data_IF_764730700809
#
_entry.id   IF_764730700809
#
_cell.length_a   1.000
_cell.length_b   1.000
_cell.length_c   1.000
_cell.angle_alpha   90.00
_cell.angle_beta   90.00
_cell.angle_gamma   90.00
#
_symmetry.space_group_name_H-M   'P 1'
#
loop_
_entity.id
_entity.type
_entity.pdbx_description
1 polymer ?
#
# COMPACT_ATOMS: atom_id res chain seq x y z
N UNK A 1 -6.36 -7.10 -3.17
CA UNK A 1 -6.06 -7.44 -1.87
C UNK A 1 -4.49 -6.74 -1.22
N UNK A 2 -3.77 -6.54 -1.92
CA UNK A 2 -2.13 -5.78 -1.72
C UNK A 2 -2.59 -4.81 -1.13
N UNK A 3 -3.25 -3.67 -1.96
CA UNK A 3 -3.10 -2.34 -1.72
C UNK A 3 -3.82 -1.75 0.17
N UNK A 4 -5.05 -2.42 0.19
CA UNK A 4 -5.70 -1.98 1.24
C UNK A 4 -4.55 -2.97 2.52
N UNK A 5 -3.99 -3.76 2.35
CA UNK A 5 -3.09 -4.66 3.40
C UNK A 5 -2.04 -3.91 3.75
N UNK A 6 -1.44 -3.21 2.52
CA UNK A 6 -0.48 -1.79 2.89
C UNK A 6 -0.94 -1.23 3.55
N UNK A 7 -2.13 -0.65 3.39
CA UNK A 7 -2.15 0.66 3.97
C UNK A 7 -2.56 0.42 5.75
N UNK A 8 -3.67 -0.68 6.00
CA UNK A 8 -3.58 -1.44 7.33
C UNK A 8 -1.83 -1.46 7.76
N UNK A 9 -1.13 -2.19 6.96
CA UNK A 9 0.26 -2.53 7.58
C UNK A 9 0.65 -0.95 8.62
N UNK A 10 0.67 -0.25 7.79
CA UNK A 10 1.22 1.54 7.54
C UNK A 10 0.42 1.91 9.28
N UNK A 11 -0.92 1.84 9.07
CA UNK A 11 -1.81 2.67 9.95
C UNK A 11 -1.36 1.60 11.22
N UNK A 12 -1.23 0.23 11.50
CA UNK A 12 -0.76 0.00 12.37
C UNK A 12 0.71 0.22 12.94
N UNK A 13 1.51 1.11 12.37
CA UNK A 13 2.99 1.27 12.66
C UNK A 13 2.96 2.70 13.47
N UNK A 14 1.95 3.50 12.76
CA UNK A 14 1.90 4.86 12.91
C UNK A 14 0.65 5.76 13.55
N UNK A 15 1.01 6.66 13.91
CA UNK A 15 0.17 7.60 14.29
C UNK A 15 -0.54 8.21 13.76
N UNK A 16 -2.01 8.78 13.60
CA UNK A 16 -2.95 9.21 12.73
C UNK A 16 -2.12 10.74 11.48
N UNK A 17 -1.48 11.57 12.43
CA UNK A 17 -0.83 12.56 11.24
C UNK A 17 0.48 12.00 10.93
N UNK A 18 1.42 10.83 11.57
CA UNK A 18 2.40 10.32 10.64
C UNK A 18 2.04 9.72 9.37
N UNK A 19 0.75 8.53 9.67
CA UNK A 19 -0.17 8.67 8.66
C UNK A 19 -0.30 8.81 7.44
N UNK A 20 -0.70 10.12 7.38
CA UNK A 20 -1.25 10.72 6.46
C UNK A 20 0.00 11.22 5.51
N UNK A 21 1.15 11.57 6.06
CA UNK A 21 2.62 11.78 5.78
C UNK A 21 3.35 10.94 4.78
N UNK A 22 2.97 9.50 5.74
CA UNK A 22 3.96 8.46 4.77
C UNK A 22 2.56 7.96 3.98
N UNK A 23 1.36 7.81 3.69
CA UNK A 23 0.86 7.27 2.90
C UNK A 23 0.36 7.99 1.52
N UNK A 24 0.87 9.71 1.85
CA UNK A 24 0.88 10.53 0.82
C UNK A 24 2.47 10.84 -0.08
N UNK A 25 3.16 10.10 0.81
CA UNK A 25 4.74 9.60 -0.06
C UNK A 25 4.55 8.54 -0.82
N UNK A 26 3.60 7.29 -0.25
CA UNK A 26 3.54 6.18 -0.60
C UNK A 26 3.05 6.25 -1.91
N UNK A 27 1.66 7.48 -2.13
CA UNK A 27 0.92 7.68 -3.19
C UNK A 27 1.86 8.08 -4.20
N UNK A 28 2.62 9.08 -3.88
CA UNK A 28 3.35 9.89 -4.89
C UNK A 28 4.40 9.06 -5.59
N UNK A 29 5.45 8.19 -4.70
CA UNK A 29 6.17 7.14 -5.54
C UNK A 29 4.94 6.19 -6.11
N UNK A 30 4.18 5.78 -5.68
CA UNK A 30 3.18 4.97 -6.65
C UNK A 30 3.01 5.67 -7.99
N UNK A 31 2.88 6.95 -8.24
CA UNK A 31 2.28 7.54 -8.97
C UNK A 31 3.75 7.74 -9.76
N UNK A 32 4.87 8.04 -9.32
CA UNK A 32 5.97 8.61 -10.14
C UNK A 32 6.71 7.15 -10.77
N UNK A 33 6.52 5.86 -10.12
CA UNK A 33 6.80 4.88 -10.65
C UNK A 33 5.90 3.92 -11.88
N UNK A 34 4.43 4.59 -11.91
CA UNK A 34 3.86 4.50 -12.91
C UNK A 34 4.04 5.29 -13.97
N UNK A 35 4.28 7.04 -14.03
CA UNK A 35 4.46 6.90 -15.11
C UNK A 35 5.90 6.57 -15.84
N UNK A 36 7.23 6.02 -15.12
CA UNK A 36 8.09 5.46 -15.25
C UNK A 36 8.17 4.34 -16.18
N UNK A 37 6.98 3.25 -15.91
CA UNK A 37 6.30 2.76 -16.26
C UNK A 37 6.18 2.79 -18.09
N UNK A 38 5.31 3.73 -18.39
CA UNK A 38 4.93 4.24 -19.27
C UNK A 38 6.20 4.25 -20.33
N UNK A 39 7.07 5.77 -19.58
CA UNK A 39 8.60 5.30 -20.25
C UNK A 39 9.22 4.47 -21.31
N UNK A 40 9.18 3.20 -20.09
CA UNK A 40 9.85 2.14 -20.17
C UNK A 40 9.00 1.22 -21.23
N UNK A 41 7.73 1.11 -21.24
CA UNK A 41 6.99 0.22 -22.34
C UNK A 41 7.31 0.86 -23.62
N UNK A 42 7.16 2.43 -23.93
CA UNK A 42 7.57 3.14 -25.00
C UNK A 42 8.97 2.85 -25.30
N UNK A 43 10.03 2.16 -24.54
CA UNK A 43 11.69 2.13 -24.91
C UNK A 43 11.35 1.06 -25.23
N UNK A 44 10.21 0.17 -24.78
CA UNK A 44 10.33 -1.85 -25.31
C UNK A 44 10.12 -2.05 -26.20
N UNK A 45 8.88 -1.16 -26.69
CA UNK A 45 7.80 -0.81 -28.10
C UNK A 45 8.55 -0.72 -29.68
N UNK A 46 10.28 0.26 -29.50
CA UNK A 46 10.97 0.51 -30.24
C UNK A 46 11.97 -0.87 -30.77
N UNK A 47 12.29 -2.00 -29.39
CA UNK A 47 12.87 -2.99 -29.55
C UNK A 47 12.10 -4.03 -30.52
N UNK A 48 11.05 -3.91 -31.01
CA UNK A 48 10.57 -4.67 -32.24
C UNK A 48 11.23 -4.45 -33.09
N UNK A 49 11.93 -3.60 -33.93
CA UNK A 49 12.28 -3.47 -34.86
C UNK A 49 14.17 -3.89 -35.31
N UNK A 50 13.96 -4.54 -33.41
CA UNK A 50 15.50 -5.65 -33.46
C UNK A 50 15.48 -6.92 -33.78
N UNK A 51 14.35 -7.24 -32.96
CA UNK A 51 14.12 -8.58 -32.36
C UNK A 51 12.83 -9.21 -33.23
N UNK A 52 12.84 -10.75 -34.04
CA UNK A 52 11.50 -11.06 -33.95
C UNK A 52 10.44 -11.09 -33.57
N UNK A 53 10.43 -10.82 -32.42
CA UNK A 53 9.23 -11.18 -31.19
C UNK A 53 8.70 -9.34 -31.37
N UNK A 54 7.40 -9.58 -30.89
CA UNK A 54 6.39 -8.53 -31.22
C UNK A 54 6.70 -7.83 -29.72
N UNK A 55 6.82 -6.71 -29.77
CA UNK A 55 7.60 -5.31 -28.90
C UNK A 55 6.16 -5.89 -27.52
N UNK A 56 5.27 -5.98 -27.50
CA UNK A 56 4.31 -6.21 -26.41
C UNK A 56 4.36 -7.54 -25.82
N UNK A 57 5.06 -8.44 -26.51
CA UNK A 57 5.51 -9.32 -25.51
C UNK A 57 6.73 -9.41 -24.74
N UNK A 58 7.88 -8.67 -24.87
CA UNK A 58 8.83 -7.76 -24.35
C UNK A 58 8.67 -6.59 -23.00
N UNK A 59 7.18 -6.34 -22.95
CA UNK A 59 6.69 -5.53 -22.31
C UNK A 59 6.15 -6.31 -20.75
N UNK A 60 6.00 -7.33 -21.25
CA UNK A 60 4.82 -8.63 -20.51
C UNK A 60 6.17 -9.66 -19.48
N UNK A 61 7.61 -9.68 -20.72
CA UNK A 61 8.63 -10.21 -19.94
C UNK A 61 9.34 -9.65 -18.93
N UNK A 62 9.61 -8.37 -18.91
CA UNK A 62 10.43 -7.54 -18.35
C UNK A 62 9.88 -7.56 -17.00
N UNK A 63 8.49 -6.33 -17.25
CA UNK A 63 7.49 -6.51 -16.08
C UNK A 63 7.58 -7.32 -14.86
N UNK A 64 7.07 -8.74 -15.74
CA UNK A 64 6.91 -9.67 -15.20
C UNK A 64 8.00 -10.30 -14.25
N UNK A 65 9.49 -9.86 -14.84
CA UNK A 65 10.27 -10.14 -14.24
C UNK A 65 10.94 -9.41 -13.30
N UNK A 66 10.60 -8.04 -13.30
CA UNK A 66 10.76 -7.09 -12.40
C UNK A 66 9.61 -7.25 -10.93
N UNK A 67 8.57 -7.85 -11.67
CA UNK A 67 7.52 -7.64 -10.55
C UNK A 67 7.75 -9.09 -9.51
N UNK A 68 8.51 -10.05 -10.28
CA UNK A 68 8.67 -11.25 -9.48
C UNK A 68 10.13 -10.92 -8.63
N UNK A 69 10.87 -10.82 -9.00
CA UNK A 69 12.23 -10.11 -8.54
C UNK A 69 11.87 -8.80 -7.06
N UNK A 70 11.01 -8.09 -7.38
CA UNK A 70 10.75 -7.00 -6.57
C UNK A 70 9.45 -7.75 -5.28
N UNK A 71 8.93 -9.00 -5.76
CA UNK A 71 8.07 -9.60 -4.70
C UNK A 71 9.16 -10.32 -3.81
N UNK A 72 10.14 -11.34 -4.37
CA UNK A 72 11.05 -12.06 -3.41
C UNK A 72 11.78 -10.97 -2.17
N UNK A 73 12.16 -9.68 -3.10
CA UNK A 73 12.83 -8.90 -2.22
C UNK A 73 12.00 -8.42 -0.93
N UNK A 74 10.33 -8.09 -2.00
CA UNK A 74 9.69 -7.96 -0.29
C UNK A 74 9.48 -8.86 0.61
N UNK A 75 9.61 -10.17 -0.19
CA UNK A 75 9.38 -11.10 1.39
C UNK A 75 10.31 -11.05 2.34
N UNK A 76 11.68 -10.26 1.84
CA UNK A 76 12.37 -10.51 3.12
C UNK A 76 12.71 -9.00 3.96
N UNK A 77 12.20 -7.93 2.97
CA UNK A 77 12.36 -6.24 3.74
C UNK A 77 10.85 -6.10 4.23
N UNK A 78 9.96 -6.36 3.69
CA UNK A 78 8.79 -5.92 4.72
C UNK A 78 8.58 -6.53 5.87
N UNK A 79 8.38 -5.76 6.87
CA UNK A 79 8.33 -5.91 8.59
C UNK A 79 6.81 -6.55 8.54
N UNK A 80 6.82 -7.29 9.77
CA UNK A 80 5.57 -8.03 9.64
C UNK A 80 5.26 -7.04 11.26
N UNK A 81 3.58 -7.20 11.54
CA UNK A 81 2.64 -6.24 12.63
C UNK A 81 4.02 -6.15 13.44
N UNK A 82 3.12 -5.23 14.58
CA UNK A 82 3.75 -4.97 15.68
C UNK A 82 4.06 -6.18 16.85
N UNK A 83 2.53 -6.73 16.31
CA UNK A 83 2.15 -7.74 17.57
C UNK A 83 2.64 -9.13 17.07
N UNK A 84 2.89 -9.30 16.32
CA UNK A 84 3.44 -10.71 15.70
C UNK A 84 4.68 -11.47 16.59
N UNK A 85 4.84 -12.50 16.89
CA UNK A 85 5.66 -12.86 17.52
C UNK A 85 7.33 -13.20 16.93
N UNK A 86 6.85 -13.68 15.13
CA UNK A 86 8.04 -13.43 13.89
C UNK A 86 8.95 -12.41 14.20
N UNK A 87 8.31 -10.84 14.39
CA UNK A 87 9.45 -9.69 14.78
C UNK A 87 10.40 -9.89 15.53
N UNK A 88 11.42 -10.33 15.37
CA UNK A 88 12.71 -10.32 15.78
C UNK A 88 13.57 -9.32 16.07
N UNK A 89 13.05 -8.01 15.08
CA UNK A 89 13.55 -6.68 15.17
C UNK A 89 13.27 -5.73 16.46
N UNK A 90 11.92 -5.65 17.05
CA UNK A 90 12.11 -5.07 18.38
C UNK A 90 12.16 -6.21 19.38
N UNK A 91 12.21 -5.62 20.75
CA UNK A 91 12.64 -5.93 21.95
C UNK A 91 11.01 -6.12 22.48
N UNK A 92 10.98 -6.55 23.90
CA UNK A 92 9.47 -6.83 24.13
C UNK A 92 9.09 -5.48 24.67
N UNK A 93 10.07 -4.97 25.38
CA UNK A 93 9.76 -2.86 25.57
C UNK A 93 9.82 -2.27 24.72
N UNK A 94 10.31 -2.54 23.63
CA UNK A 94 10.01 -1.71 22.57
C UNK A 94 8.57 -1.96 21.86
N UNK A 95 8.24 -2.97 21.90
CA UNK A 95 6.89 -3.35 21.40
C UNK A 95 5.98 -3.05 22.27
N UNK A 96 6.02 -3.05 23.16
CA UNK A 96 5.21 -2.19 24.52
C UNK A 96 4.83 -0.98 24.65
N UNK A 97 6.08 0.03 24.10
CA UNK A 97 6.47 1.42 23.75
C UNK A 97 5.09 1.59 22.77
N UNK A 98 5.69 0.86 21.70
CA UNK A 98 4.60 1.29 20.25
C UNK A 98 3.34 0.59 20.93
N UNK A 99 2.67 0.04 20.76
CA UNK A 99 1.39 -0.52 21.38
C UNK A 99 0.81 0.41 22.47
N UNK A 100 1.53 1.13 23.57
CA UNK A 100 1.32 2.11 24.36
C UNK A 100 0.86 3.45 23.38
N UNK A 101 1.90 3.71 22.67
CA UNK A 101 1.67 5.01 21.94
C UNK A 101 0.67 5.04 21.45
N UNK A 102 -0.02 3.85 20.50
CA UNK A 102 -0.61 3.73 19.49
C UNK A 102 -2.17 3.59 20.08
N UNK A 103 -2.38 3.49 21.56
CA UNK A 103 -3.54 3.14 22.03
C UNK A 103 -3.46 4.13 22.77
N UNK A 104 -2.67 5.43 23.08
CA UNK A 104 -3.27 6.47 23.46
C UNK A 104 -3.72 7.35 22.18
N UNK A 105 -2.83 7.63 21.19
CA UNK A 105 -3.17 8.04 19.83
C UNK A 105 -4.44 7.50 19.40
N UNK A 106 -5.42 6.74 20.02
CA UNK A 106 -6.59 5.74 19.30
C UNK A 106 -7.81 6.44 19.99
N UNK A 107 -7.40 6.54 21.45
CA UNK A 107 -8.29 6.75 21.86
C UNK A 107 -8.64 5.38 22.68
N UNK A 108 -9.23 4.95 24.01
CA UNK A 108 -10.22 3.51 24.14
C UNK A 108 -11.06 3.08 23.65
N UNK A 109 -11.57 4.25 23.38
CA UNK A 109 -12.84 3.37 22.04
C UNK A 109 -12.84 2.80 20.91
N UNK A 110 -11.60 3.62 20.45
CA UNK A 110 -11.24 2.35 18.97
C UNK A 110 -10.49 1.28 19.13
N UNK A 111 -9.83 1.02 20.03
CA UNK A 111 -9.42 -0.11 20.07
C UNK A 111 -10.26 -1.66 20.36
N UNK A 112 -11.40 -1.49 20.48
CA UNK A 112 -12.40 -2.50 20.62
C UNK A 112 -13.40 -2.55 19.56
N UNK A 113 -13.54 -1.61 18.21
CA UNK A 113 -14.61 -1.10 17.19
C UNK A 113 -14.30 -2.62 16.90
N UNK A 114 -15.15 -3.49 16.93
CA UNK A 114 -15.28 -4.60 16.12
C UNK A 114 -16.08 -4.59 15.11
N UNK A 115 -15.92 -4.67 13.97
CA UNK A 115 -16.37 -4.90 12.66
C UNK A 115 -17.68 -5.46 12.80
N UNK A 116 -18.97 -4.87 12.90
CA UNK A 116 -20.15 -4.99 12.77
C UNK A 116 -20.57 -5.14 11.91
N UNK A 117 -21.78 -5.36 11.18
CA UNK A 117 -22.36 -5.16 9.97
C UNK A 117 -22.90 -3.99 9.92
N UNK A 118 -23.32 -3.23 11.00
CA UNK A 118 -23.95 -2.35 11.00
C UNK A 118 -22.79 -0.98 10.81
N UNK A 119 -22.03 -1.41 11.53
CA UNK A 119 -20.44 0.08 10.87
C UNK A 119 -20.12 -0.22 9.59
N UNK A 120 -20.20 -1.61 9.06
CA UNK A 120 -19.77 -1.49 7.87
C UNK A 120 -21.18 -0.26 6.59
N UNK A 121 -22.73 -1.09 7.08
CA UNK A 121 -23.94 0.05 6.53
C UNK A 121 -23.67 1.21 6.74
N UNK A 122 -23.59 1.83 7.82
CA UNK A 122 -23.51 3.21 8.40
C UNK A 122 -22.35 3.90 7.64
N UNK A 123 -21.27 3.48 7.44
CA UNK A 123 -20.00 3.62 6.18
C UNK A 123 -20.62 3.92 5.26
N UNK A 124 -21.17 2.70 4.46
CA UNK A 124 -21.50 2.90 2.91
C UNK A 124 -22.37 3.79 3.06
N UNK A 125 -23.54 4.45 3.97
CA UNK A 125 -24.67 4.97 3.73
C UNK A 125 -23.86 6.60 4.16
N UNK A 126 -22.59 6.78 4.25
CA UNK A 126 -22.25 8.34 4.41
C UNK A 126 -21.44 9.35 3.88
N UNK A 127 -22.28 9.96 3.02
CA UNK A 127 -22.49 10.66 1.74
C UNK A 127 -21.04 11.36 1.58
N UNK A 128 -19.86 11.57 2.27
CA UNK A 128 -18.28 11.71 2.49
C UNK A 128 -17.96 10.85 1.42
N UNK A 129 -18.29 9.34 1.48
CA UNK A 129 -17.38 8.51 0.96
C UNK A 129 -17.46 8.47 -0.55
N UNK A 130 -18.75 8.62 -0.83
CA UNK A 130 -19.17 8.64 -2.16
C UNK A 130 -18.54 10.01 -3.07
N UNK A 131 -18.50 11.33 -2.12
CA UNK A 131 -17.98 12.54 -2.78
C UNK A 131 -16.23 12.26 -3.01
N UNK A 132 -15.60 11.56 -2.03
CA UNK A 132 -14.30 11.38 -2.08
C UNK A 132 -13.99 10.16 -3.50
N UNK A 133 -14.85 9.07 -3.38
CA UNK A 133 -14.57 8.27 -4.56
C UNK A 133 -14.97 8.74 -5.52
N UNK A 134 -15.89 9.90 -5.56
CA UNK A 134 -15.98 10.44 -7.28
C UNK A 134 -15.08 11.36 -7.72
N UNK A 135 -14.21 12.34 -6.76
CA UNK A 135 -13.07 12.86 -6.93
C UNK A 135 -12.11 11.81 -7.22
N UNK A 136 -11.80 10.85 -6.81
CA UNK A 136 -10.50 9.76 -7.12
C UNK A 136 -10.71 9.33 -8.17
N UNK A 137 -12.67 8.88 -8.66
CA UNK A 137 -12.46 8.58 -9.83
C UNK A 137 -12.13 9.37 -11.16
N UNK A 138 -12.58 11.03 -10.48
CA UNK A 138 -12.16 12.06 -11.53
C UNK A 138 -11.00 12.35 -11.81
N UNK A 139 -9.55 11.75 -10.72
CA UNK A 139 -8.74 12.01 -11.12
C UNK A 139 -8.16 10.81 -11.38
N UNK A 140 -8.42 9.85 -11.88
CA UNK A 140 -7.90 8.21 -12.25
C UNK A 140 -8.29 8.48 -13.71
N UNK A 141 -9.48 9.33 -13.93
CA UNK A 141 -9.77 8.93 -15.64
C UNK A 141 -9.09 9.83 -16.62
#
# INVERSE_FOLDING_TARGET
GFYPGCIYLISSWYKRFELQKRLSAFFMTATALSGFANILAYGLTQLERVSSYSGWRWIYIIEGFITVLFGVLAYFIIVDFPNSPRNKFLSEDEKKFVEARLEHDRGADDAQAKMTLQVVLSTCCDWKIYSFSMMYFAGAA
#
